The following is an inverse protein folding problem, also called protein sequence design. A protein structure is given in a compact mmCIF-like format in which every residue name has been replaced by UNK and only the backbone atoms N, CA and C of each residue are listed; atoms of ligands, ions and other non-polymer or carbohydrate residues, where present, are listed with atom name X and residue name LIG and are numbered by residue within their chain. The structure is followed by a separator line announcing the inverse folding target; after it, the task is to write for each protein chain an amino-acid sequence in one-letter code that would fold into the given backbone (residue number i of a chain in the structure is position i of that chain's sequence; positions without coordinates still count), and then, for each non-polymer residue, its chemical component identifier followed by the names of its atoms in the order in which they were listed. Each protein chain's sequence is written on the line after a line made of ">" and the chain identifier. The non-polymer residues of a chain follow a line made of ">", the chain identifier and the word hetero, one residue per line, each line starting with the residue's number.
data_IF_582013206338
#
_entry.id   IF_582013206338
#
_cell.length_a   1.000
_cell.length_b   1.000
_cell.length_c   1.000
_cell.angle_alpha   90.00
_cell.angle_beta   90.00
_cell.angle_gamma   90.00
#
_symmetry.space_group_name_H-M   'P 1'
#
loop_
_entity.id
_entity.type
_entity.pdbx_description
1 polymer ?
#
# COMPACT_ATOMS: atom_id res chain seq x y z
N UNK A 1 -16.28 0.41 0.17
CA UNK A 1 -14.94 0.25 1.53
C UNK A 1 -13.29 0.79 1.61
N UNK A 2 -12.77 1.12 0.23
CA UNK A 2 -12.03 1.67 0.09
C UNK A 2 -12.18 2.88 0.30
N UNK A 3 -13.29 3.56 -0.21
CA UNK A 3 -13.99 4.90 -0.45
C UNK A 3 -14.01 5.94 0.31
N UNK A 4 -14.13 5.30 1.61
CA UNK A 4 -13.89 5.96 3.38
C UNK A 4 -12.75 6.30 4.04
N UNK A 5 -11.61 5.58 3.59
CA UNK A 5 -10.36 6.00 4.04
C UNK A 5 -10.10 5.70 5.10
N UNK A 6 -10.28 4.45 5.38
CA UNK A 6 -10.83 3.86 6.46
C UNK A 6 -9.17 2.91 6.52
N UNK A 7 -8.46 3.44 7.66
CA UNK A 7 -6.91 2.59 7.84
C UNK A 7 -7.30 0.70 7.61
N UNK A 8 -6.30 0.05 7.35
CA UNK A 8 -6.51 -1.50 7.01
C UNK A 8 -7.20 -2.17 8.12
N UNK A 9 -6.40 -1.79 9.31
CA UNK A 9 -6.52 -2.55 10.94
C UNK A 9 -7.70 -1.75 11.20
N UNK A 10 -8.53 -0.49 10.76
CA UNK A 10 -9.76 0.11 11.47
C UNK A 10 -10.98 -0.61 10.20
N UNK A 11 -10.00 -1.03 9.15
CA UNK A 11 -11.72 -1.73 8.13
C UNK A 11 -11.84 -2.89 8.47
N UNK A 12 -10.77 -3.72 9.34
CA UNK A 12 -10.84 -5.32 9.73
C UNK A 12 -11.87 -5.05 11.25
N UNK A 13 -11.39 -3.63 11.85
CA UNK A 13 -12.40 -3.43 13.28
C UNK A 13 -13.40 -2.40 12.89
N UNK A 14 -13.65 -1.77 11.64
CA UNK A 14 -15.11 -1.40 11.55
C UNK A 14 -16.29 -3.06 10.66
N UNK A 15 -15.67 -3.64 10.02
CA UNK A 15 -16.34 -4.66 9.84
C UNK A 15 -17.20 -5.59 11.21
N UNK A 16 -15.96 -5.39 12.35
CA UNK A 16 -16.72 -5.54 13.90
C UNK A 16 -17.95 -4.95 13.92
N UNK A 17 -18.27 -3.46 13.90
CA UNK A 17 -19.18 -2.86 13.80
C UNK A 17 -21.03 -3.66 13.75
N UNK A 18 -21.04 -3.64 12.20
CA UNK A 18 -22.01 -4.39 11.59
C UNK A 18 -21.98 -5.96 12.36
N UNK A 19 -21.29 -6.63 12.70
CA UNK A 19 -20.71 -7.98 12.73
C UNK A 19 -20.87 -8.07 14.14
N UNK A 20 -21.06 -6.62 15.43
CA UNK A 20 -21.21 -7.30 16.76
C UNK A 20 -22.96 -7.18 16.25
N UNK A 21 -23.28 -5.79 15.72
CA UNK A 21 -25.14 -5.78 15.59
C UNK A 21 -25.70 -6.80 15.78
N UNK A 22 -25.53 -7.80 14.61
CA UNK A 22 -25.94 -9.31 14.23
C UNK A 22 -25.60 -10.52 15.82
N UNK A 23 -24.70 -9.75 16.41
CA UNK A 23 -24.22 -10.93 17.60
C UNK A 23 -24.95 -10.63 18.18
N UNK A 24 -25.26 -9.58 18.50
CA UNK A 24 -26.21 -8.39 19.96
C UNK A 24 -27.41 -8.61 19.20
N UNK A 25 -28.33 -8.92 18.39
CA UNK A 25 -29.05 -8.52 18.18
C UNK A 25 -30.02 -10.24 17.67
N UNK A 26 -28.67 -11.16 17.64
CA UNK A 26 -29.37 -12.63 17.57
C UNK A 26 -28.60 -13.30 18.95
N UNK A 27 -29.30 -14.53 19.70
CA UNK A 27 -28.98 -15.32 20.61
C UNK A 27 -27.43 -15.79 20.30
N UNK A 28 -27.13 -16.26 19.09
CA UNK A 28 -25.64 -17.24 18.55
C UNK A 28 -25.95 -16.68 17.38
N UNK A 29 -24.54 -16.49 16.73
CA UNK A 29 -24.32 -16.53 15.19
C UNK A 29 -23.66 -18.08 14.95
N UNK A 30 -24.07 -18.94 14.11
CA UNK A 30 -23.63 -20.16 13.57
C UNK A 30 -22.69 -20.31 12.70
N UNK A 31 -21.74 -20.98 12.24
CA UNK A 31 -21.47 -21.91 11.67
C UNK A 31 -21.89 -22.23 10.14
N UNK A 32 -21.55 -22.87 9.17
CA UNK A 32 -22.14 -23.92 8.23
C UNK A 32 -22.72 -25.09 8.75
N UNK A 33 -22.05 -25.72 9.92
CA UNK A 33 -22.22 -26.68 10.83
C UNK A 33 -23.12 -26.77 12.11
N UNK A 34 -23.62 -25.40 12.08
CA UNK A 34 -24.98 -24.74 13.28
C UNK A 34 -23.41 -24.62 14.26
N UNK A 35 -22.45 -24.51 14.98
CA UNK A 35 -21.89 -24.34 16.06
C UNK A 35 -21.71 -23.09 16.12
N UNK A 36 -21.54 -22.52 17.10
CA UNK A 36 -21.55 -20.92 17.81
C UNK A 36 -20.21 -20.72 17.36
N UNK A 37 -20.40 -19.37 16.39
CA UNK A 37 -18.85 -19.03 15.81
C UNK A 37 -18.71 -18.19 16.69
N UNK A 38 -17.33 -17.64 17.22
CA UNK A 38 -16.90 -16.93 18.06
C UNK A 38 -16.13 -15.92 17.11
N UNK A 39 -16.58 -14.78 18.32
CA UNK A 39 -16.13 -13.26 17.46
C UNK A 39 -14.46 -13.19 16.88
N UNK A 40 -13.82 -14.04 16.93
CA UNK A 40 -12.30 -14.26 16.78
C UNK A 40 -11.98 -15.12 15.71
N UNK A 41 -13.41 -16.23 15.16
CA UNK A 41 -13.24 -16.38 13.91
C UNK A 41 -13.87 -16.14 12.65
N UNK A 42 -15.06 -15.06 13.39
CA UNK A 42 -16.05 -14.09 12.38
C UNK A 42 -14.77 -12.83 11.85
N UNK A 43 -13.71 -12.55 12.72
CA UNK A 43 -12.86 -11.56 12.36
C UNK A 43 -11.90 -12.61 11.48
N UNK A 44 -11.19 -13.58 11.63
CA UNK A 44 -10.82 -14.52 10.44
C UNK A 44 -10.91 -14.82 9.38
N UNK A 45 -12.39 -14.96 9.55
CA UNK A 45 -13.21 -14.76 7.95
C UNK A 45 -13.41 -13.74 7.17
N UNK A 46 -13.70 -12.28 7.74
CA UNK A 46 -13.85 -11.07 7.43
C UNK A 46 -12.16 -10.81 6.70
N UNK A 47 -11.00 -11.26 7.54
CA UNK A 47 -9.65 -10.80 6.64
C UNK A 47 -9.52 -12.09 5.64
N UNK A 48 -9.73 -12.75 5.81
CA UNK A 48 -9.74 -13.98 4.46
C UNK A 48 -10.52 -13.69 3.65
N UNK A 49 -12.09 -12.65 3.26
CA UNK A 49 -12.43 -12.13 2.26
C UNK A 49 -11.77 -10.75 1.86
N UNK A 50 -11.18 -10.31 2.96
CA UNK A 50 -10.77 -9.22 2.38
C UNK A 50 -9.16 -9.47 1.52
N UNK A 51 -8.45 -10.51 1.62
CA UNK A 51 -7.66 -10.76 1.28
C UNK A 51 -7.77 -11.56 -0.41
N UNK A 52 -9.01 -12.11 0.14
CA UNK A 52 -9.51 -12.66 -1.62
C UNK A 52 -9.78 -11.50 -2.54
N UNK A 53 -10.32 -10.20 -2.07
CA UNK A 53 -10.96 -9.71 -2.62
C UNK A 53 -9.68 -8.71 -3.46
N UNK A 54 -8.88 -7.91 -2.28
CA UNK A 54 -7.49 -7.75 -3.02
C UNK A 54 -6.83 -8.40 -3.44
N UNK A 55 -6.29 -9.19 -3.71
CA UNK A 55 -5.58 -10.34 -4.19
C UNK A 55 -6.54 -10.12 -5.75
N UNK A 56 -7.88 -10.30 -6.26
CA UNK A 56 -8.54 -10.78 -7.42
C UNK A 56 -8.12 -9.18 -7.93
N UNK A 57 -7.36 -8.06 -7.66
CA UNK A 57 -7.48 -6.36 -7.80
C UNK A 57 -5.73 -6.52 -8.25
N UNK A 58 -4.78 -7.44 -8.22
CA UNK A 58 -3.49 -7.14 -7.75
C UNK A 58 -3.16 -7.16 -9.69
N UNK A 59 -4.22 -8.18 -10.57
CA UNK A 59 -3.81 -8.01 -11.96
C UNK A 59 -3.82 -6.53 -12.43
N UNK A 60 -4.82 -5.51 -11.38
CA UNK A 60 -4.69 -4.00 -11.72
C UNK A 60 -3.23 -3.37 -11.82
N UNK A 61 -2.07 -3.89 -11.16
CA UNK A 61 -0.89 -3.15 -11.15
C UNK A 61 0.18 -3.61 -12.11
N UNK A 62 1.03 -2.65 -12.49
CA UNK A 62 1.95 -2.54 -13.02
C UNK A 62 2.97 -4.39 -12.70
N UNK A 63 3.13 -4.91 -14.28
CA UNK A 63 4.04 -6.38 -13.98
C UNK A 63 4.99 -5.88 -12.99
N UNK A 64 5.72 -5.34 -12.54
CA UNK A 64 6.88 -5.01 -11.54
C UNK A 64 6.06 -5.28 -9.99
N UNK A 65 5.42 -4.60 -9.84
CA UNK A 65 4.58 -4.23 -8.71
C UNK A 65 3.90 -5.69 -8.55
N UNK A 66 3.59 -5.97 -9.51
CA UNK A 66 2.92 -7.87 -9.56
C UNK A 66 4.32 -8.61 -8.94
N UNK A 67 5.25 -8.79 -9.78
CA UNK A 67 6.27 -9.18 -9.31
C UNK A 67 7.02 -8.70 -7.81
N UNK A 68 7.01 -7.84 -7.31
CA UNK A 68 7.59 -7.59 -6.04
C UNK A 68 6.41 -7.81 -5.05
N UNK A 69 5.36 -8.05 -5.34
CA UNK A 69 3.94 -8.28 -4.34
C UNK A 69 4.46 -9.84 -4.27
N UNK A 70 4.50 -10.88 -5.30
CA UNK A 70 4.72 -12.11 -4.87
C UNK A 70 5.73 -12.45 -4.24
N UNK A 71 6.96 -11.92 -4.52
CA UNK A 71 8.24 -11.85 -4.01
C UNK A 71 8.28 -11.47 -2.51
N UNK A 72 7.76 -10.44 -2.28
CA UNK A 72 7.06 -10.32 -0.94
C UNK A 72 6.76 -10.81 -0.25
N UNK A 73 5.26 -11.19 -0.45
CA UNK A 73 4.73 -12.51 0.49
C UNK A 73 5.71 -13.66 0.68
N UNK A 74 6.67 -14.09 -0.07
CA UNK A 74 7.47 -14.65 0.23
C UNK A 74 8.77 -14.49 1.22
N UNK A 75 9.36 -13.64 0.68
CA UNK A 75 10.54 -13.27 0.96
C UNK A 75 10.69 -12.00 2.13
N UNK A 76 9.15 -11.09 1.82
CA UNK A 76 9.46 -9.53 2.63
C UNK A 76 10.78 -9.06 1.71
N UNK A 77 11.15 -8.21 2.64
CA UNK A 77 12.25 -7.67 2.18
C UNK A 77 14.22 -8.41 2.11
N UNK A 78 14.07 -9.75 2.64
CA UNK A 78 14.80 -10.59 2.79
C UNK A 78 15.55 -11.14 1.62
N UNK A 79 16.45 -11.78 1.45
CA UNK A 79 17.54 -12.12 0.77
C UNK A 79 16.34 -13.53 0.65
N UNK A 80 16.40 -13.40 -1.19
CA UNK A 80 16.27 -15.00 -1.97
C UNK A 80 16.89 -15.45 -3.10
N UNK A 81 16.68 -16.47 -3.58
CA UNK A 81 18.06 -17.04 -4.47
C UNK A 81 17.16 -16.72 -6.33
N UNK A 82 18.65 -16.07 -6.66
CA UNK A 82 18.17 -15.61 -8.25
C UNK A 82 17.51 -16.83 -9.26
N UNK A 83 17.60 -17.63 -8.82
CA UNK A 83 16.95 -18.81 -10.09
C UNK A 83 14.90 -18.75 -9.43
N UNK A 84 14.96 -18.65 -8.24
CA UNK A 84 13.38 -18.37 -7.90
C UNK A 84 12.80 -16.62 -8.75
N UNK A 85 13.74 -15.69 -8.23
CA UNK A 85 13.62 -14.69 -8.87
C UNK A 85 13.30 -14.68 -9.77
N UNK A 86 14.12 -15.44 -10.79
CA UNK A 86 13.99 -15.51 -12.33
C UNK A 86 12.65 -15.79 -12.77
N UNK A 87 12.71 -17.24 -12.08
CA UNK A 87 11.50 -18.06 -12.69
C UNK A 87 10.49 -17.29 -12.23
N UNK A 88 9.98 -16.19 -11.56
CA UNK A 88 8.82 -15.28 -10.84
C UNK A 88 8.68 -14.50 -12.07
N UNK A 89 9.92 -13.70 -12.37
CA UNK A 89 10.10 -12.85 -13.90
C UNK A 89 9.14 -12.80 -14.71
N UNK A 90 9.73 -14.27 -15.33
CA UNK A 90 9.22 -14.83 -16.99
C UNK A 90 7.44 -14.97 -16.03
N UNK A 91 7.16 -15.45 -15.10
CA UNK A 91 5.99 -15.95 -14.63
C UNK A 91 4.80 -14.46 -15.16
N UNK A 92 5.68 -13.24 -14.48
CA UNK A 92 4.79 -12.27 -14.24
C UNK A 92 5.40 -10.80 -15.43
N UNK A 93 6.10 -11.48 -16.50
CA UNK A 93 5.59 -11.00 -17.60
C UNK A 93 6.88 -9.64 -17.12
N UNK A 94 7.49 -9.86 -16.66
CA UNK A 94 8.76 -8.31 -16.34
C UNK A 94 10.25 -9.31 -16.11
N UNK A 95 11.03 -8.45 -15.85
CA UNK A 95 12.71 -9.40 -15.82
C UNK A 95 13.39 -9.12 -14.34
N UNK A 96 14.36 -9.73 -13.44
CA UNK A 96 15.47 -8.76 -12.64
C UNK A 96 15.99 -7.87 -13.52
N UNK A 97 16.74 -8.19 -14.43
CA UNK A 97 17.23 -6.88 -14.54
C UNK A 97 16.51 -5.39 -14.81
N UNK A 98 15.42 -5.37 -15.23
CA UNK A 98 14.13 -4.26 -15.53
C UNK A 98 13.95 -4.08 -14.37
N UNK A 99 13.91 -4.72 -12.84
CA UNK A 99 13.52 -4.42 -11.78
C UNK A 99 14.81 -4.03 -10.89
N UNK A 100 15.63 -4.47 -11.01
CA UNK A 100 17.04 -3.65 -10.36
C UNK A 100 17.42 -2.27 -11.32
N UNK A 101 17.55 -2.53 -12.59
CA UNK A 101 17.46 -0.82 -12.87
C UNK A 101 16.07 -0.27 -12.87
N UNK A 102 14.89 -0.18 -12.42
CA UNK A 102 13.76 0.39 -11.99
C UNK A 102 14.26 0.45 -10.43
N UNK A 103 15.11 0.23 -9.84
CA UNK A 103 15.53 0.56 -8.44
C UNK A 103 14.90 -0.45 -7.25
N UNK A 104 13.95 -1.02 -7.41
CA UNK A 104 13.22 -2.08 -6.97
C UNK A 104 13.50 -3.04 -6.01
N UNK A 105 14.24 -4.10 -6.69
CA UNK A 105 15.58 -4.70 -5.98
C UNK A 105 16.41 -4.88 -6.13
N UNK A 106 17.84 -5.22 -5.46
CA UNK A 106 19.15 -5.49 -5.67
C UNK A 106 19.30 -7.07 -6.04
N UNK A 107 20.10 -7.12 -7.28
CA UNK A 107 20.54 -8.26 -7.26
C UNK A 107 21.51 -8.59 -7.36
N UNK A 108 22.37 -9.73 -6.54
CA UNK A 108 23.93 -9.60 -6.41
C UNK A 108 24.72 -11.24 -5.92
N UNK A 109 25.77 -11.30 -6.47
CA UNK A 109 26.20 -12.74 -6.29
C UNK A 109 25.22 -14.43 -6.33
N UNK A 110 24.23 -13.68 -6.83
CA UNK A 110 23.12 -15.22 -7.39
C UNK A 110 21.96 -15.27 -5.96
N UNK A 111 22.05 -13.71 -5.08
CA UNK A 111 20.92 -13.53 -4.16
C UNK A 111 20.00 -12.39 -4.76
N UNK A 112 18.76 -12.49 -4.81
CA UNK A 112 17.90 -11.07 -4.83
C UNK A 112 17.13 -10.49 -3.82
N UNK A 113 17.20 -9.30 -3.55
CA UNK A 113 16.01 -9.00 -2.04
C UNK A 113 15.14 -7.66 -2.67
N UNK A 114 14.11 -7.43 -2.12
CA UNK A 114 13.48 -5.96 -2.34
C UNK A 114 14.46 -4.70 -1.80
N UNK A 115 14.43 -3.61 -2.28
CA UNK A 115 14.89 -2.95 -1.64
C UNK A 115 14.08 -2.17 -0.21
N UNK A 116 14.24 -1.85 1.01
CA UNK A 116 13.38 -1.48 1.82
C UNK A 116 13.15 0.26 1.92
N UNK A 117 12.21 0.94 2.05
CA UNK A 117 11.55 2.29 2.31
C UNK A 117 13.31 2.84 2.40
N UNK A 118 14.15 2.97 3.46
CA UNK A 118 15.46 3.34 3.99
C UNK A 118 16.25 3.75 3.00
N UNK A 119 16.05 2.75 2.04
CA UNK A 119 17.11 2.92 1.18
C UNK A 119 17.26 3.13 -0.18
N UNK A 120 15.71 3.63 -0.59
CA UNK A 120 15.24 4.21 -1.60
C UNK A 120 15.46 5.64 -1.60
N UNK A 121 15.95 6.40 -2.94
CA UNK A 121 16.60 7.82 -2.70
C UNK A 121 15.75 9.08 -2.39
N UNK A 122 16.33 9.82 -1.68
CA UNK A 122 15.68 10.81 -1.31
C UNK A 122 15.39 11.93 -2.09
N UNK A 123 15.75 11.98 -3.33
CA UNK A 123 15.20 13.24 -4.18
C UNK A 123 15.12 12.51 -5.09
N UNK A 124 14.01 11.16 -4.79
CA UNK A 124 13.27 10.93 -6.10
C UNK A 124 12.17 11.82 -6.62
N UNK A 125 11.65 11.58 -8.28
CA UNK A 125 10.74 12.34 -8.54
C UNK A 125 10.23 11.98 -9.40
N UNK A 126 8.97 11.59 -9.15
CA UNK A 126 7.80 10.51 -10.19
C UNK A 126 7.89 10.96 -11.28
N UNK A 127 7.49 12.14 -12.02
CA UNK A 127 8.11 13.47 -12.75
C UNK A 127 9.16 12.71 -14.08
N UNK A 128 10.20 12.60 -13.57
CA UNK A 128 11.33 12.43 -14.37
C UNK A 128 11.75 10.24 -14.34
N UNK A 129 10.99 10.11 -13.61
CA UNK A 129 11.02 8.17 -13.14
C UNK A 129 10.27 8.10 -14.73
N UNK A 130 11.68 7.20 -15.66
CA UNK A 130 10.69 6.21 -16.50
C UNK A 130 10.12 5.49 -16.85
N UNK A 131 9.99 4.71 -15.72
CA UNK A 131 9.29 3.22 -14.96
C UNK A 131 8.99 3.51 -13.85
N UNK A 132 7.45 4.45 -13.88
CA UNK A 132 6.77 4.54 -12.53
C UNK A 132 6.20 3.18 -12.22
N UNK A 133 6.71 2.80 -10.80
CA UNK A 133 5.25 1.46 -10.58
C UNK A 133 4.83 1.85 -9.29
N UNK A 134 3.55 1.18 -9.24
CA UNK A 134 3.03 1.41 -7.83
C UNK A 134 4.10 0.86 -6.68
N UNK A 135 4.75 -0.24 -6.58
CA UNK A 135 5.68 -0.37 -5.64
C UNK A 135 6.89 0.72 -5.40
N UNK A 136 7.09 1.21 -6.58
CA UNK A 136 8.45 2.49 -5.82
C UNK A 136 7.20 3.62 -5.02
N UNK A 137 6.08 4.20 -5.85
CA UNK A 137 4.90 5.02 -5.16
C UNK A 137 4.90 4.89 -4.00
N UNK A 138 4.39 4.04 -3.20
CA UNK A 138 3.80 2.98 -2.24
C UNK A 138 5.30 2.75 -1.03
N UNK A 139 6.65 2.60 -1.40
CA UNK A 139 7.81 2.86 -0.71
C UNK A 139 8.13 3.97 -0.35
N UNK A 140 8.07 4.76 -1.41
CA UNK A 140 9.27 6.20 -1.33
C UNK A 140 7.89 6.92 -0.48
N UNK A 141 6.40 7.18 -0.49
CA UNK A 141 5.33 7.63 -0.01
C UNK A 141 5.85 7.49 1.57
N UNK A 142 6.01 5.84 1.93
CA UNK A 142 6.10 5.58 3.86
C UNK A 142 7.42 6.31 3.78
N UNK A 143 8.53 6.21 3.13
CA UNK A 143 10.18 7.05 3.54
C UNK A 143 9.91 8.66 3.31
N UNK A 144 9.32 9.25 2.85
CA UNK A 144 8.79 10.74 2.90
C UNK A 144 8.16 10.97 4.28
N UNK A 145 7.27 9.61 4.34
CA UNK A 145 6.53 10.36 5.92
C UNK A 145 6.65 9.86 6.78
N UNK A 146 8.28 8.96 6.90
CA UNK A 146 8.79 8.61 7.69
C UNK A 146 9.87 9.30 8.42
N UNK A 147 10.05 10.41 7.26
CA UNK A 147 11.80 10.83 7.36
C UNK A 147 11.23 12.48 8.27
N UNK A 148 10.01 12.84 7.08
CA UNK A 148 9.67 14.40 7.06
C UNK A 148 8.18 14.86 7.40
N UNK A 149 7.24 13.62 8.01
CA UNK A 149 5.99 13.41 8.26
C UNK A 149 4.89 13.63 7.24
N UNK A 150 3.72 13.85 7.70
CA UNK A 150 2.53 14.37 6.25
C UNK A 150 3.07 15.47 5.47
N UNK A 151 3.78 16.41 5.61
CA UNK A 151 3.98 17.36 4.70
C UNK A 151 4.64 16.95 3.74
N UNK A 152 5.81 16.10 3.87
CA UNK A 152 6.86 15.43 2.84
C UNK A 152 5.87 14.89 1.93
N UNK A 153 5.04 13.45 2.58
CA UNK A 153 4.21 12.63 2.01
C UNK A 153 3.46 13.53 0.96
N UNK A 154 2.60 14.78 1.53
CA UNK A 154 1.89 15.52 0.70
C UNK A 154 2.68 16.43 -0.41
N UNK A 155 3.58 16.44 -0.48
CA UNK A 155 4.76 17.16 -1.91
C UNK A 155 4.93 16.00 -2.48
N UNK A 156 4.52 14.96 -2.34
CA UNK A 156 5.00 13.24 -3.19
C UNK A 156 3.58 13.21 -3.81
N UNK A 157 2.65 13.62 -2.96
CA UNK A 157 1.30 13.42 -3.42
C UNK A 157 0.60 14.34 -4.52
N UNK A 158 1.06 15.35 -4.64
CA UNK A 158 0.53 16.40 -5.20
C UNK A 158 1.45 16.09 -6.65
N UNK A 159 2.50 15.73 -6.56
CA UNK A 159 3.69 15.42 -8.13
C UNK A 159 2.84 14.02 -8.55
N UNK A 160 2.22 13.15 -7.69
CA UNK A 160 1.61 11.68 -8.31
C UNK A 160 -0.01 11.98 -8.57
N UNK A 161 -0.45 12.45 -8.39
CA UNK A 161 -1.88 13.20 -8.51
C UNK A 161 -2.57 12.48 -8.59
N UNK A 162 -3.28 11.89 -9.67
CA UNK A 162 -4.24 10.67 -9.83
C UNK A 162 -3.42 9.42 -9.33
N UNK A 163 -2.20 9.61 -9.71
CA UNK A 163 -1.47 7.91 -9.74
C UNK A 163 -1.40 7.79 -7.75
N UNK A 164 -1.31 8.29 -7.40
CA UNK A 164 -1.25 8.67 -5.80
C UNK A 164 -2.21 7.58 -5.15
N UNK A 165 -3.98 7.15 -5.58
CA UNK A 165 -5.13 6.65 -4.98
C UNK A 165 -4.16 4.63 -5.13
N UNK A 166 -3.26 4.76 -6.60
CA UNK A 166 -2.94 3.49 -7.16
C UNK A 166 -1.99 3.05 -5.72
N UNK A 167 -0.90 3.76 -5.57
CA UNK A 167 -0.06 3.45 -4.35
C UNK A 167 -0.86 3.38 -2.90
N UNK A 168 -2.28 3.83 -2.87
CA UNK A 168 -2.88 4.11 -1.72
C UNK A 168 -3.21 2.65 -1.32
N UNK A 169 -3.83 2.15 -2.82
CA UNK A 169 -4.42 0.43 -2.93
C UNK A 169 -3.36 -0.49 -3.18
N UNK A 170 -2.46 -0.39 -3.19
CA UNK A 170 -1.27 -1.51 -3.04
C UNK A 170 -0.49 -1.39 -1.73
N UNK A 171 -0.52 -0.40 -0.51
CA UNK A 171 -0.87 -0.15 0.60
C UNK A 171 -1.64 -1.19 1.39
N UNK A 172 -3.07 -0.66 1.39
CA UNK A 172 -4.03 -2.13 1.66
C UNK A 172 -3.86 -3.30 1.42
N UNK A 173 -3.20 -4.03 0.43
CA UNK A 173 -2.79 -5.15 -0.05
C UNK A 173 -1.37 -5.58 0.48
N UNK A 174 -0.63 -4.54 0.55
CA UNK A 174 0.57 -4.85 1.39
C UNK A 174 0.33 -4.87 2.50
N UNK A 175 -0.07 -4.17 3.54
CA UNK A 175 -0.71 -4.48 4.86
C UNK A 175 -1.08 -5.85 5.50
N UNK A 176 -2.29 -6.43 4.62
CA UNK A 176 -3.01 -7.53 4.41
C UNK A 176 -2.09 -8.74 4.28
N UNK A 177 -0.95 -8.76 3.57
CA UNK A 177 -0.05 -9.93 3.62
C UNK A 177 0.87 -9.62 4.21
N UNK A 178 1.47 -8.59 4.83
CA UNK A 178 2.16 -8.01 6.11
C UNK A 178 1.76 -9.28 7.28
N UNK A 179 0.44 -8.59 8.07
CA UNK A 179 -0.35 -9.28 9.38
C UNK A 179 -0.46 -10.92 8.88
N UNK A 180 -0.46 -11.36 7.53
CA UNK A 180 -0.84 -12.50 7.32
C UNK A 180 0.78 -13.59 7.74
N UNK A 181 1.66 -12.67 7.19
CA UNK A 181 3.28 -13.16 7.34
C UNK A 181 3.61 -12.45 8.84
N UNK A 182 2.74 -11.82 9.48
CA UNK A 182 3.49 -11.52 10.73
C UNK A 182 4.20 -10.89 10.99
N UNK A 183 4.43 -10.15 9.71
CA UNK A 183 5.34 -8.69 9.45
C UNK A 183 5.00 -7.64 10.39
N UNK A 184 5.23 -7.44 11.98
CA UNK A 184 4.51 -6.15 12.36
C UNK A 184 5.30 -5.17 11.91
N UNK A 185 6.54 -4.62 12.12
CA UNK A 185 7.02 -3.19 10.68
C UNK A 185 6.43 -3.12 9.67
N UNK A 186 6.78 -4.12 8.75
CA UNK A 186 6.19 -3.30 7.66
C UNK A 186 4.30 -3.28 8.13
N UNK A 187 3.66 -3.86 8.77
CA UNK A 187 2.36 -3.65 8.77
C UNK A 187 2.07 -2.36 9.61
N UNK A 188 2.67 -1.42 10.03
CA UNK A 188 2.72 -0.49 10.77
C UNK A 188 2.94 0.75 9.51
N UNK A 189 3.88 0.26 8.72
CA UNK A 189 4.46 1.69 7.71
C UNK A 189 3.12 1.53 6.86
N UNK A 190 2.57 0.36 6.71
CA UNK A 190 1.52 0.33 5.42
C UNK A 190 0.42 1.06 6.12
N UNK A 191 -0.08 0.35 7.48
CA UNK A 191 -1.03 0.89 8.05
C UNK A 191 -1.19 2.55 8.22
N UNK A 192 -0.32 3.22 8.75
CA UNK A 192 0.10 4.88 8.95
C UNK A 192 -0.16 5.43 7.29
N UNK A 193 0.76 5.23 6.67
CA UNK A 193 0.52 5.60 5.47
C UNK A 193 -1.05 5.83 5.08
N UNK A 194 -1.83 4.87 4.94
CA UNK A 194 -3.02 5.09 4.74
C UNK A 194 -3.97 5.72 6.05
N UNK A 195 -3.47 5.35 7.50
CA UNK A 195 -4.50 6.49 8.20
C UNK A 195 -3.77 7.81 8.08
N UNK A 196 -2.86 8.18 7.55
CA UNK A 196 -2.61 9.54 7.39
C UNK A 196 -2.87 10.43 6.08
N UNK A 197 -3.94 9.32 4.94
CA UNK A 197 -3.67 9.69 3.81
C UNK A 197 -5.07 10.84 3.59
N UNK A 198 -6.13 11.29 4.34
CA UNK A 198 -6.64 12.46 4.58
C UNK A 198 -5.81 13.53 4.55
N UNK A 199 -5.09 13.81 5.34
CA UNK A 199 -4.35 15.27 5.94
C UNK A 199 -3.14 15.41 4.40
N UNK A 200 -2.47 14.16 4.22
CA UNK A 200 -1.46 14.27 3.20
C UNK A 200 -2.01 14.96 2.03
N UNK A 201 -3.38 14.32 1.78
CA UNK A 201 -4.11 14.75 0.15
C UNK A 201 -4.79 16.35 0.64
N UNK A 202 -5.36 16.92 1.80
CA UNK A 202 -5.72 17.74 2.13
C UNK A 202 -4.05 18.58 1.83
N UNK A 203 -3.25 18.02 2.67
CA UNK A 203 -2.11 19.42 2.26
C UNK A 203 -1.31 19.19 1.31
N UNK A 204 -1.69 18.17 0.30
CA UNK A 204 -1.32 18.08 -1.29
C UNK A 204 -1.78 19.20 -2.01
N UNK A 205 -3.33 19.26 -1.92
CA UNK A 205 -4.19 20.40 -2.45
C UNK A 205 -4.34 22.21 -2.13
N UNK A 206 -3.66 22.23 -0.87
CA UNK A 206 -2.91 23.29 0.28
C UNK A 206 -1.42 23.86 -0.85
N UNK A 207 -0.98 23.02 -1.07
CA UNK A 207 0.60 23.27 -1.67
C UNK A 207 0.12 23.72 -2.97
N UNK A 208 -0.55 23.38 -3.73
CA UNK A 208 -0.84 23.02 -5.56
C UNK A 208 -1.97 24.44 -5.17
N UNK A 209 -2.42 24.90 -4.82
CA UNK A 209 -3.32 26.18 -4.57
C UNK A 209 -2.69 27.49 -3.72
N UNK A 210 -0.86 27.45 -3.92
CA UNK A 210 0.16 28.42 -2.97
C UNK A 210 -0.08 29.63 -3.89
N UNK A 211 0.58 30.66 -3.81
CA UNK A 211 -0.21 32.12 -3.85
C UNK A 211 -1.03 32.80 -5.19
N UNK A 212 -0.33 31.79 -6.39
CA UNK A 212 -0.71 32.63 -7.43
C UNK A 212 -2.34 32.41 -7.78
N UNK A 213 -3.16 31.89 -6.91
CA UNK A 213 -4.20 31.90 -6.95
C UNK A 213 -4.98 33.12 -6.01
N UNK A 214 -4.39 33.63 -5.22
CA UNK A 214 -4.42 34.86 -4.06
C UNK A 214 -4.40 35.65 -4.73
N UNK A 215 -3.71 36.22 -5.32
CA UNK A 215 -2.85 37.52 -6.30
C UNK A 215 -4.03 37.34 -7.75
N UNK A 216 -4.80 36.91 -8.30
CA UNK A 216 -5.69 37.00 -9.20
C UNK A 216 -6.91 37.44 -8.58
N UNK A 217 -7.32 37.28 -7.38
CA UNK A 217 -8.47 37.45 -6.57
C UNK A 217 -8.68 39.51 -5.91
N UNK A 218 -6.96 39.60 -5.35
CA UNK A 218 -6.68 40.76 -5.52
C UNK A 218 -6.72 41.69 -6.61
N UNK A 219 -6.19 41.49 -7.82
CA UNK A 219 -6.07 41.88 -8.94
C UNK A 219 -6.94 42.59 -9.69
N UNK A 220 -8.22 41.79 -9.66
CA UNK A 220 -9.38 41.86 -10.08
C UNK A 220 -10.78 42.74 -9.23
N UNK A 221 -10.00 43.45 -8.54
CA UNK A 221 -10.96 43.93 -7.43
C UNK A 221 -10.20 45.60 -7.33
N UNK A 222 -9.72 45.89 -8.27
CA UNK A 222 -8.64 47.09 -8.12
C UNK A 222 -9.28 47.78 -9.16
#
# INVERSE_FOLDING_TARGET
>A
LQKGNIAPVDLAQAAIGPGMAVFTRYARVLDAEGKPLPVREALALINATLDEVLAEQEGDFDADSRWALAWFEQHGFAEGEFGVAETLSKAKNTSVAGLAEAGILESRRGKVRLKPPAELPEGWDPATDPRLTAWEMVHQLIRALEAGGESAAAVLVAKLGARAEVARELAYRLYVIAERKKRATEALSYNSLVQSWPEITRLAREGAQGPAQREMFEEAAG
#
